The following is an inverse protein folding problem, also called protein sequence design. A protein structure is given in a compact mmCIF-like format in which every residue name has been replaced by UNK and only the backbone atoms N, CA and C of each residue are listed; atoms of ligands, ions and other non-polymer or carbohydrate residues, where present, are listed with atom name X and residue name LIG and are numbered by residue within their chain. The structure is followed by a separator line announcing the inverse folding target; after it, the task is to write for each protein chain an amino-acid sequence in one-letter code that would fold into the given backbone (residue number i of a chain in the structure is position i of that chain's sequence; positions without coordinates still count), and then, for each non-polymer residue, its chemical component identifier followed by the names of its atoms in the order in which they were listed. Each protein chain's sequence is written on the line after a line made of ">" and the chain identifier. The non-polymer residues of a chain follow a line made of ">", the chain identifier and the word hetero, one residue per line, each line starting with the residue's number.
data_IF_600236927204
#
_entry.id   IF_600236927204
#
_cell.length_a   1.000
_cell.length_b   1.000
_cell.length_c   1.000
_cell.angle_alpha   90.00
_cell.angle_beta   90.00
_cell.angle_gamma   90.00
#
_symmetry.space_group_name_H-M   'P 1'
#
loop_
_entity.id
_entity.type
_entity.pdbx_description
1 polymer ?
#
# COMPACT_ATOMS: atom_id res chain seq x y z
N UNK A 1 -23.12 20.53 4.52
CA UNK A 1 -22.55 19.63 4.78
C UNK A 1 -21.00 20.04 4.78
N UNK A 2 -20.15 20.40 5.72
CA UNK A 2 -18.88 21.08 5.93
C UNK A 2 -17.78 20.66 7.34
N UNK A 3 -17.38 18.94 6.85
CA UNK A 3 -17.29 17.98 7.95
C UNK A 3 -16.06 17.51 8.08
N UNK A 4 -15.66 16.96 6.51
CA UNK A 4 -14.97 16.45 6.13
C UNK A 4 -13.36 16.71 5.43
N UNK A 5 -13.20 17.62 6.12
CA UNK A 5 -12.04 18.52 5.87
C UNK A 5 -10.86 18.22 7.15
N UNK A 6 -10.05 17.61 5.87
CA UNK A 6 -9.14 16.84 6.88
C UNK A 6 -8.79 16.38 8.34
N UNK A 7 -8.95 14.65 8.11
CA UNK A 7 -8.49 13.85 9.00
C UNK A 7 -6.84 13.86 8.33
N UNK A 8 -6.08 14.06 9.31
CA UNK A 8 -4.62 14.22 8.89
C UNK A 8 -3.99 12.97 8.72
N UNK A 9 -3.14 13.08 8.04
CA UNK A 9 -2.56 11.34 7.61
C UNK A 9 -2.03 10.78 8.55
N UNK A 10 -1.44 11.67 10.14
CA UNK A 10 -0.99 10.95 11.03
C UNK A 10 -2.43 10.65 11.73
N UNK A 11 -3.77 11.22 11.49
CA UNK A 11 -4.40 10.52 12.60
C UNK A 11 -4.96 9.27 11.44
N UNK A 12 -5.48 9.21 10.56
CA UNK A 12 -5.62 8.30 9.80
C UNK A 12 -4.42 6.48 10.25
N UNK A 13 -3.62 7.16 10.11
CA UNK A 13 -2.35 6.09 10.52
C UNK A 13 -2.39 5.66 11.76
N UNK A 14 -3.12 6.48 12.93
CA UNK A 14 -3.64 5.93 14.48
C UNK A 14 -4.38 5.13 14.24
N UNK A 15 -5.69 5.64 13.28
CA UNK A 15 -6.83 5.27 13.40
C UNK A 15 -6.93 3.49 12.94
N UNK A 16 -5.94 3.27 11.18
CA UNK A 16 -5.79 1.97 11.09
C UNK A 16 -5.08 0.94 12.44
N UNK A 17 -3.61 1.44 12.36
CA UNK A 17 -3.16 0.71 13.51
C UNK A 17 -4.15 0.39 14.37
N UNK A 18 -5.07 1.25 14.76
CA UNK A 18 -6.35 0.55 16.07
C UNK A 18 -7.34 -0.11 15.50
N UNK A 19 -7.32 -0.57 13.94
CA UNK A 19 -8.04 -1.55 13.54
C UNK A 19 -7.20 -2.52 13.37
N UNK A 20 -5.93 -2.84 14.07
CA UNK A 20 -5.15 -4.12 13.71
C UNK A 20 -4.69 -4.05 11.93
N UNK A 21 -4.61 -2.73 11.51
CA UNK A 21 -4.31 -2.44 9.76
C UNK A 21 -2.93 -1.63 9.86
N UNK A 22 -2.01 -2.55 9.82
CA UNK A 22 -0.12 -2.27 9.57
C UNK A 22 0.20 -2.01 8.07
N UNK A 23 0.53 -0.44 7.82
CA UNK A 23 1.39 -0.10 6.72
C UNK A 23 2.82 0.10 6.97
N UNK A 24 3.49 -0.79 6.05
CA UNK A 24 5.26 -0.71 6.43
C UNK A 24 5.38 -0.40 4.70
N UNK A 25 6.39 0.07 4.63
CA UNK A 25 7.34 -0.20 3.24
C UNK A 25 8.15 -1.68 3.25
N UNK A 26 7.82 -1.86 2.03
CA UNK A 26 9.20 -3.19 1.57
C UNK A 26 10.09 -2.70 0.83
N UNK A 27 11.24 -2.61 1.86
CA UNK A 27 12.83 -1.87 1.31
C UNK A 27 13.15 -3.70 0.24
N UNK A 28 14.06 -2.43 -0.28
CA UNK A 28 15.22 -3.17 -1.53
C UNK A 28 14.53 -3.85 -2.36
N UNK A 29 13.23 -3.44 -2.83
CA UNK A 29 12.01 -3.99 -4.24
C UNK A 29 13.12 -3.59 -5.03
N UNK A 30 13.75 -4.20 -5.88
CA UNK A 30 14.46 -4.75 -7.24
C UNK A 30 13.48 -4.47 -8.38
N UNK A 31 12.38 -5.39 -8.13
CA UNK A 31 11.30 -5.23 -9.69
C UNK A 31 10.40 -5.78 -9.01
N UNK A 32 9.07 -5.08 -9.98
CA UNK A 32 7.51 -5.93 -10.07
C UNK A 32 7.27 -6.14 -10.75
N UNK A 33 6.74 -7.69 -11.16
CA UNK A 33 6.83 -8.36 -12.64
C UNK A 33 4.99 -8.85 -12.35
N UNK A 34 4.10 -8.24 -13.31
CA UNK A 34 2.37 -7.70 -13.24
C UNK A 34 2.27 -9.23 -14.43
N UNK A 35 1.52 -10.19 -14.36
CA UNK A 35 1.49 -11.69 -15.50
C UNK A 35 0.26 -11.47 -15.35
N UNK A 36 -0.02 -11.14 -16.28
CA UNK A 36 -1.61 -11.52 -16.90
C UNK A 36 -1.09 -12.70 -18.45
N UNK A 37 -2.46 -13.22 -19.10
CA UNK A 37 -2.87 -13.73 -19.62
C UNK A 37 -2.79 -13.47 -21.17
N UNK A 38 -2.20 -12.01 -21.19
CA UNK A 38 -2.37 -10.91 -23.01
C UNK A 38 -1.20 -10.29 -22.53
N UNK A 39 -0.48 -10.11 -21.24
CA UNK A 39 0.89 -9.25 -21.29
C UNK A 39 1.53 -9.40 -20.12
N UNK A 40 2.72 -8.89 -19.78
CA UNK A 40 3.51 -8.73 -18.72
C UNK A 40 3.90 -7.54 -18.67
N UNK A 41 3.68 -6.66 -17.73
CA UNK A 41 3.89 -5.18 -17.03
C UNK A 41 5.32 -5.32 -15.98
N UNK A 42 6.33 -4.98 -16.20
CA UNK A 42 7.57 -4.74 -15.60
C UNK A 42 7.84 -3.38 -14.99
N UNK A 43 8.01 -3.34 -13.68
CA UNK A 43 8.33 -2.15 -12.96
C UNK A 43 9.31 -2.11 -12.42
N UNK A 44 10.59 -1.69 -12.74
CA UNK A 44 11.76 -1.52 -12.22
C UNK A 44 12.20 -0.40 -11.23
N UNK A 45 12.73 -0.84 -10.11
CA UNK A 45 13.17 -0.18 -8.93
C UNK A 45 11.37 0.76 -8.21
N UNK A 46 10.79 -0.09 -7.67
CA UNK A 46 9.05 0.60 -7.52
C UNK A 46 9.72 0.85 -6.06
N UNK A 47 8.61 2.01 -5.58
CA UNK A 47 8.37 2.00 -4.52
C UNK A 47 7.13 1.02 -3.87
N UNK A 48 7.27 0.25 -3.13
CA UNK A 48 6.33 -1.14 -2.62
C UNK A 48 6.00 -0.63 -1.28
N UNK A 49 4.61 -0.42 -0.45
CA UNK A 49 4.25 -0.52 0.27
C UNK A 49 3.28 -1.79 0.79
N UNK A 50 3.19 -2.23 2.14
CA UNK A 50 2.13 -3.80 2.58
C UNK A 50 1.20 -3.10 3.58
N UNK A 51 0.44 -3.33 3.11
CA UNK A 51 -0.98 -3.16 4.25
C UNK A 51 -1.24 -5.03 4.42
N UNK A 52 -1.51 -5.08 5.97
CA UNK A 52 -1.48 -6.04 6.58
C UNK A 52 -3.32 -6.26 6.88
N UNK A 53 -4.50 -6.88 6.19
CA UNK A 53 -5.94 -6.69 6.48
C UNK A 53 -6.73 -8.19 7.01
N UNK A 54 -7.03 -8.55 8.11
CA UNK A 54 -7.21 -10.30 8.30
C UNK A 54 -6.90 -11.32 7.66
N UNK A 55 -5.47 -11.25 7.55
CA UNK A 55 -4.55 -12.04 6.99
C UNK A 55 -4.65 -12.26 5.79
N UNK A 56 -5.04 -11.39 5.16
CA UNK A 56 -4.63 -10.49 3.75
C UNK A 56 -3.36 -9.59 3.46
N UNK A 57 -2.77 -9.43 2.74
CA UNK A 57 -1.38 -8.52 2.16
C UNK A 57 -2.12 -8.00 0.77
N UNK A 58 -2.15 -6.51 1.04
CA UNK A 58 -2.27 -5.84 0.07
C UNK A 58 -1.29 -4.86 -0.33
N UNK A 59 -0.43 -4.99 -1.69
CA UNK A 59 0.64 -4.25 -1.81
C UNK A 59 0.33 -2.86 -2.75
N UNK A 60 0.68 -1.53 -2.29
CA UNK A 60 0.55 -0.66 -2.89
C UNK A 60 1.66 -0.80 -3.72
N UNK A 61 1.94 -0.63 -4.68
CA UNK A 61 3.11 -0.52 -5.65
C UNK A 61 3.32 0.94 -6.45
N UNK A 62 3.72 1.69 -6.75
CA UNK A 62 4.40 2.91 -7.15
C UNK A 62 5.51 2.34 -8.15
N UNK A 63 5.89 2.78 -9.49
CA UNK A 63 6.78 2.87 -10.25
C UNK A 63 7.00 3.82 -11.82
#
# INVERSE_FOLDING_TARGET
>A
MRGMRRISPRAMKRMMQRMGISMSPMDDVEQVVIKTRKKEIIIDYPEVAVLEMGGQKIFQVVG
#
